data_IF_036413743423
#
_entry.id   IF_036413743423
#
_cell.length_a   1.000
_cell.length_b   1.000
_cell.length_c   1.000
_cell.angle_alpha   90.00
_cell.angle_beta   90.00
_cell.angle_gamma   90.00
#
_symmetry.space_group_name_H-M   'P 1'
#
loop_
_entity.id
_entity.type
_entity.pdbx_description
1 polymer ?
#
# COMPACT_ATOMS: atom_id res chain seq x y z
N UNK A 1 6.08 -10.39 -14.21
CA UNK A 1 6.46 -11.24 -14.50
C UNK A 1 7.93 -11.17 -13.47
N UNK A 2 8.56 -12.20 -12.94
CA UNK A 2 9.94 -12.47 -12.73
C UNK A 2 10.55 -13.43 -13.75
N UNK A 3 11.94 -13.09 -14.22
CA UNK A 3 13.31 -13.70 -14.44
C UNK A 3 14.13 -13.77 -13.55
N UNK A 4 14.76 -14.94 -13.27
CA UNK A 4 16.20 -15.05 -13.15
C UNK A 4 16.08 -14.55 -11.32
N UNK A 5 14.76 -14.41 -10.47
CA UNK A 5 14.83 -13.98 -8.99
C UNK A 5 14.75 -12.12 -9.66
N UNK A 6 14.64 -11.64 -10.95
CA UNK A 6 14.23 -10.04 -10.98
C UNK A 6 13.01 -9.55 -11.94
N UNK A 7 12.56 -8.73 -10.98
CA UNK A 7 11.19 -8.34 -11.92
C UNK A 7 11.66 -7.98 -13.58
N UNK A 8 10.70 -8.44 -13.98
CA UNK A 8 10.70 -8.24 -15.80
C UNK A 8 9.97 -7.99 -16.89
N UNK A 9 8.78 -7.61 -15.86
CA UNK A 9 7.52 -6.76 -16.97
C UNK A 9 6.60 -6.54 -15.57
N UNK A 10 6.09 -5.61 -15.89
CA UNK A 10 4.59 -4.62 -15.38
C UNK A 10 4.02 -4.53 -16.34
N UNK A 11 2.92 -4.63 -16.36
CA UNK A 11 1.70 -4.35 -16.71
C UNK A 11 -0.11 -3.59 -16.18
N UNK A 12 -1.02 -3.41 -16.45
CA UNK A 12 -2.18 -3.08 -16.25
C UNK A 12 -2.03 -1.65 -16.41
N UNK A 13 -1.14 -0.84 -16.81
CA UNK A 13 -1.10 0.33 -17.19
C UNK A 13 -2.83 1.26 -17.44
N UNK A 14 -3.29 0.63 -16.96
CA UNK A 14 -5.03 1.05 -17.81
C UNK A 14 -5.53 2.71 -16.87
N UNK A 15 -4.81 2.46 -15.48
CA UNK A 15 -5.14 3.60 -14.89
C UNK A 15 -4.16 4.74 -14.11
N UNK A 16 -2.98 4.63 -15.45
CA UNK A 16 -1.57 5.37 -14.93
C UNK A 16 -2.04 6.73 -15.63
N UNK A 17 -1.58 8.12 -15.15
CA UNK A 17 -1.99 9.13 -15.43
C UNK A 17 -1.32 10.08 -14.48
N UNK A 18 -1.58 11.64 -14.60
CA UNK A 18 -0.32 12.73 -13.92
C UNK A 18 -1.65 12.98 -12.96
N UNK A 19 -1.20 12.61 -12.02
CA UNK A 19 -1.77 12.95 -10.37
C UNK A 19 -0.79 12.77 -9.00
N UNK A 20 -1.51 13.08 -8.16
CA UNK A 20 -0.58 12.58 -6.49
C UNK A 20 0.36 11.52 -7.12
N UNK A 21 1.52 11.54 -6.76
CA UNK A 21 2.77 10.01 -6.75
C UNK A 21 2.48 9.55 -5.54
N UNK A 22 2.07 9.62 -4.83
CA UNK A 22 1.73 9.17 -3.45
C UNK A 22 1.06 7.87 -3.75
N UNK A 23 0.22 7.66 -4.54
CA UNK A 23 -1.08 6.65 -4.97
C UNK A 23 -0.30 5.37 -5.82
N UNK A 24 0.88 5.47 -5.84
CA UNK A 24 1.72 4.12 -6.38
C UNK A 24 2.44 3.51 -5.37
N UNK A 25 2.35 4.29 -3.90
CA UNK A 25 3.17 3.64 -2.91
C UNK A 25 2.32 3.06 -1.46
N UNK A 26 0.73 2.91 -2.11
CA UNK A 26 -0.01 2.12 -1.53
C UNK A 26 0.48 0.67 -1.38
N UNK A 27 1.10 -0.27 -2.55
CA UNK A 27 1.47 -1.18 -2.36
C UNK A 27 2.73 -1.44 -1.44
N UNK A 28 3.19 -0.62 -0.59
CA UNK A 28 3.87 -0.98 0.55
C UNK A 28 3.02 -1.90 1.75
N UNK A 29 1.93 -1.27 1.84
CA UNK A 29 1.13 -1.89 3.27
C UNK A 29 0.37 -3.30 2.66
N UNK A 30 0.42 -3.66 1.20
CA UNK A 30 -0.85 -4.40 1.18
C UNK A 30 -0.12 -5.63 0.12
N UNK A 31 1.19 -5.49 0.01
CA UNK A 31 2.42 -6.58 -0.01
C UNK A 31 3.65 -6.76 0.17
N UNK A 32 4.19 -5.65 0.92
CA UNK A 32 5.38 -5.62 1.44
C UNK A 32 4.84 -5.46 3.33
N UNK A 33 5.82 -5.85 4.04
CA UNK A 33 5.88 -6.30 5.35
C UNK A 33 7.05 -5.72 6.12
N UNK A 34 7.76 -5.66 7.19
CA UNK A 34 9.01 -5.27 7.85
C UNK A 34 9.76 -4.74 7.03
N UNK A 35 11.42 -5.88 7.52
CA UNK A 35 12.27 -4.90 6.85
C UNK A 35 11.97 -5.29 5.00
N UNK A 36 11.19 -5.54 4.08
CA UNK A 36 10.64 -5.50 3.22
C UNK A 36 10.17 -4.25 2.34
N UNK A 37 9.71 -3.84 3.32
CA UNK A 37 8.96 -2.94 3.54
C UNK A 37 9.30 -1.58 3.47
N UNK A 38 10.53 -1.56 4.44
CA UNK A 38 12.17 -0.48 4.82
C UNK A 38 12.67 -0.07 3.20
N UNK A 39 13.08 -1.52 3.10
CA UNK A 39 13.46 -1.95 1.60
C UNK A 39 12.89 -0.78 0.48
N UNK A 40 11.78 -1.55 0.14
CA UNK A 40 11.00 -0.60 -0.63
C UNK A 40 11.15 1.29 -0.52
N UNK A 41 10.99 1.44 0.75
CA UNK A 41 10.79 3.19 1.26
C UNK A 41 12.57 3.47 0.51
N UNK A 42 13.18 2.84 1.15
CA UNK A 42 14.88 3.65 0.73
C UNK A 42 14.75 3.30 -0.63
N UNK A 43 14.73 2.15 -1.18
CA UNK A 43 15.05 2.69 -2.89
C UNK A 43 13.81 3.59 -3.58
N UNK A 44 12.61 3.36 -3.03
CA UNK A 44 11.84 4.45 -3.90
C UNK A 44 12.54 6.39 -3.50
N UNK A 45 12.87 6.34 -2.08
CA UNK A 45 13.38 7.49 -2.26
C UNK A 45 12.37 8.73 -1.82
N UNK A 46 11.26 9.18 -1.83
CA UNK A 46 9.80 9.87 -1.71
C UNK A 46 10.38 11.13 -0.74
N UNK A 47 9.69 11.64 -0.50
CA UNK A 47 9.53 12.40 0.99
C UNK A 47 8.86 12.00 1.75
N UNK A 48 9.23 12.70 3.62
CA UNK A 48 7.79 12.34 4.45
C UNK A 48 6.73 12.37 4.00
N UNK A 49 5.96 13.92 3.59
CA UNK A 49 4.76 14.52 2.72
C UNK A 49 4.49 13.52 1.42
N UNK A 50 5.06 12.60 0.74
CA UNK A 50 4.63 11.86 -0.45
C UNK A 50 4.10 10.75 0.46
N UNK A 51 4.89 10.37 1.38
CA UNK A 51 4.65 8.80 2.63
C UNK A 51 3.57 9.18 3.29
N UNK A 52 3.93 10.38 4.27
CA UNK A 52 2.09 10.69 4.18
C UNK A 52 0.67 10.77 3.66
N UNK A 53 1.11 11.61 2.73
CA UNK A 53 -0.28 11.14 1.45
C UNK A 53 -0.49 9.89 1.36
N UNK A 54 0.48 9.09 0.83
CA UNK A 54 0.62 7.09 0.81
C UNK A 54 -0.35 6.24 1.90
N UNK A 55 -0.09 6.89 2.83
CA UNK A 55 -0.54 6.44 4.34
C UNK A 55 -2.29 6.62 3.82
N UNK A 56 -2.73 7.87 3.65
CA UNK A 56 -3.90 8.57 3.36
C UNK A 56 -4.80 7.49 2.19
N UNK A 57 -3.96 7.16 1.41
CA UNK A 57 -4.59 6.32 0.06
C UNK A 57 -4.78 4.60 0.79
N UNK A 58 -3.93 4.48 1.52
CA UNK A 58 -3.72 3.52 1.35
C UNK A 58 -5.30 2.71 2.82
N UNK A 59 -4.82 3.84 3.87
CA UNK A 59 -6.24 3.72 4.85
C UNK A 59 -7.54 4.00 4.30
N UNK A 60 -7.81 4.78 3.11
CA UNK A 60 -9.05 5.54 2.52
C UNK A 60 -9.73 4.04 1.66
N UNK A 61 -8.79 3.38 0.84
CA UNK A 61 -8.91 2.01 -0.44
C UNK A 61 -8.95 1.35 0.74
N UNK A 62 -8.39 0.56 2.23
CA UNK A 62 -8.95 -0.71 3.25
C UNK A 62 -10.33 -0.29 3.66
N UNK A 63 -10.28 0.76 4.59
CA UNK A 63 -11.70 1.67 4.66
C UNK A 63 -12.81 1.61 3.86
N UNK A 64 -12.65 1.64 2.23
CA UNK A 64 -13.67 1.70 1.74
C UNK A 64 -14.24 0.09 1.17
N UNK A 65 -12.78 -1.02 0.85
CA UNK A 65 -13.71 -2.04 0.59
C UNK A 65 -14.21 -2.95 2.54
N UNK A 66 -13.25 -2.24 3.42
CA UNK A 66 -13.64 -2.74 4.54
C UNK A 66 -15.23 -2.75 4.97
N UNK A 67 -15.93 -1.39 4.58
CA UNK A 67 -16.89 -1.32 4.76
C UNK A 67 -18.42 -2.47 4.12
N UNK A 68 -17.82 -2.58 2.51
CA UNK A 68 -18.55 -3.05 1.71
C UNK A 68 -18.57 -4.76 2.05
N UNK A 69 -17.58 -5.33 2.81
CA UNK A 69 -17.26 -6.84 2.73
C UNK A 69 -17.56 -7.02 3.92
N UNK A 70 -17.48 -6.24 5.35
CA UNK A 70 -18.24 -6.73 6.55
C UNK A 70 -19.40 -7.49 6.78
N UNK A 71 -19.56 -8.62 7.54
CA UNK A 71 -20.41 -9.26 7.57
C UNK A 71 -21.09 -10.00 5.93
N UNK A 72 -20.29 -9.93 4.74
CA UNK A 72 -20.42 -10.72 3.68
C UNK A 72 -19.46 -11.28 3.03
N UNK A 73 -17.62 -10.97 3.21
CA UNK A 73 -16.92 -11.66 3.39
C UNK A 73 -15.95 -11.41 4.13
N UNK A 74 -15.98 -12.33 5.28
CA UNK A 74 -14.91 -12.11 6.26
C UNK A 74 -13.43 -12.02 5.84
N UNK A 75 -13.21 -12.76 4.99
CA UNK A 75 -11.83 -13.13 4.91
C UNK A 75 -11.19 -11.75 4.23
N UNK A 76 -12.01 -11.04 3.10
CA UNK A 76 -11.16 -9.83 2.49
C UNK A 76 -11.42 -8.76 3.66
N UNK A 77 -12.45 -8.89 4.44
CA UNK A 77 -12.72 -7.82 5.74
C UNK A 77 -11.32 -8.61 6.53
N UNK A 78 -11.02 -9.49 6.70
CA UNK A 78 -9.47 -9.57 7.94
C UNK A 78 -8.70 -9.10 7.01
N UNK A 79 -8.49 -9.24 5.37
CA UNK A 79 -7.34 -8.62 4.81
C UNK A 79 -7.20 -6.72 4.67
N UNK A 80 -8.59 -6.64 4.49
CA UNK A 80 -8.21 -4.97 4.86
C UNK A 80 -8.49 -4.49 6.42
N UNK A 81 -8.53 -5.56 7.20
CA UNK A 81 -8.88 -4.83 8.63
C UNK A 81 -6.58 -4.51 9.18
N UNK A 82 -5.94 -5.76 8.44
CA UNK A 82 -4.83 -6.08 8.84
C UNK A 82 -4.01 -4.68 7.97
N UNK A 83 -4.41 -4.00 6.94
CA UNK A 83 -3.67 -3.20 6.10
C UNK A 83 -4.12 -1.92 6.61
N UNK A 84 -5.21 -1.79 7.83
CA UNK A 84 -5.56 -0.77 8.47
C UNK A 84 -4.95 -0.57 9.64
N UNK A 85 -4.34 -1.62 10.16
CA UNK A 85 -3.47 -1.75 11.42
C UNK A 85 -2.46 -1.42 11.08
N UNK A 86 -1.76 -2.15 10.25
CA UNK A 86 -0.24 -1.89 9.73
C UNK A 86 0.19 -0.01 8.92
N UNK A 87 -1.18 0.67 8.48
CA UNK A 87 -1.02 2.20 8.22
C UNK A 87 -0.55 2.77 9.26
N UNK A 88 -1.89 2.10 10.60
CA UNK A 88 -1.70 3.15 11.99
C UNK A 88 -0.44 2.47 12.42
N UNK A 89 -0.13 1.60 12.89
CA UNK A 89 1.75 1.07 13.39
C UNK A 89 2.82 1.82 12.53
N UNK A 90 2.65 2.24 11.18
CA UNK A 90 3.60 2.80 10.05
C UNK A 90 3.47 4.05 10.83
N UNK A 91 2.00 4.92 10.62
CA UNK A 91 1.72 6.54 11.10
C UNK A 91 2.44 6.36 12.32
N UNK A 92 2.12 5.35 13.94
CA UNK A 92 2.63 6.19 14.76
C UNK A 92 4.38 6.07 14.91
N UNK A 93 4.95 5.35 14.19
CA UNK A 93 6.69 4.79 13.85
C UNK A 93 6.87 6.52 13.41
N UNK A 94 6.46 7.47 12.80
CA UNK A 94 6.64 8.32 11.97
C UNK A 94 5.97 9.42 12.15
N UNK A 95 5.33 9.62 13.17
CA UNK A 95 4.97 10.90 13.83
C UNK A 95 5.53 11.72 14.57
#
# INVERSE_FOLDING_TARGET
>A
MVTEGRLSAVIDFGTSGVGDPACDLVIAWTMFSGGSREAFREAVGQDDGTWARARGWALWKALLVLSGCVGTDEGLAAVHRRVVDEVLADHARHA
#
